data_IF_014422085274
#
_entry.id   IF_014422085274
#
_cell.length_a   1.000
_cell.length_b   1.000
_cell.length_c   1.000
_cell.angle_alpha   90.00
_cell.angle_beta   90.00
_cell.angle_gamma   90.00
#
_symmetry.space_group_name_H-M   'P 1'
#
loop_
_entity.id
_entity.type
_entity.pdbx_description
1 polymer ?
#
# COMPACT_ATOMS: atom_id res chain seq x y z
N UNK A 1 0.53 5.59 -36.36
CA UNK A 1 1.92 4.23 -36.60
C UNK A 1 1.65 3.65 -34.92
N UNK A 2 2.04 2.59 -34.58
CA UNK A 2 2.17 1.99 -33.47
C UNK A 2 2.38 3.12 -31.88
N UNK A 3 1.61 3.00 -31.19
CA UNK A 3 1.93 4.22 -29.86
C UNK A 3 2.94 3.19 -29.14
N UNK A 4 3.86 4.07 -28.03
CA UNK A 4 4.40 3.29 -27.39
C UNK A 4 3.80 3.67 -25.81
N UNK A 5 3.32 3.03 -25.09
CA UNK A 5 2.35 2.51 -24.34
C UNK A 5 3.61 2.48 -22.74
N UNK A 6 4.12 3.00 -21.58
CA UNK A 6 4.72 2.35 -20.35
C UNK A 6 3.94 1.26 -20.15
N UNK A 7 4.42 0.04 -19.46
CA UNK A 7 3.61 -1.12 -19.12
C UNK A 7 4.06 -1.58 -17.92
N UNK A 8 3.56 -1.66 -16.40
CA UNK A 8 3.83 -1.71 -15.12
C UNK A 8 3.16 -3.35 -14.98
N UNK A 9 4.34 -4.13 -14.88
CA UNK A 9 3.99 -5.37 -14.50
C UNK A 9 3.85 -5.52 -12.81
N UNK A 10 2.32 -6.23 -12.35
CA UNK A 10 2.31 -6.70 -11.32
C UNK A 10 2.75 -8.29 -11.01
N UNK A 11 3.30 -9.06 -11.80
CA UNK A 11 3.95 -10.63 -11.72
C UNK A 11 5.15 -10.28 -11.72
N UNK A 12 5.90 -9.69 -10.48
CA UNK A 12 7.82 -9.89 -10.05
C UNK A 12 8.36 -11.06 -11.15
N UNK A 13 7.72 -12.41 -10.99
CA UNK A 13 8.42 -13.38 -10.80
C UNK A 13 7.68 -14.35 -12.57
N UNK A 14 6.52 -13.69 -12.94
CA UNK A 14 5.69 -14.43 -13.90
C UNK A 14 6.18 -14.59 -15.56
N UNK A 15 6.99 -13.92 -15.72
CA UNK A 15 8.20 -13.70 -16.89
C UNK A 15 9.07 -14.33 -16.51
N UNK A 16 8.57 -15.52 -17.27
CA UNK A 16 9.62 -16.67 -18.20
C UNK A 16 8.79 -16.85 -19.14
N UNK A 17 9.23 -17.38 -20.45
CA UNK A 17 8.59 -17.54 -21.79
C UNK A 17 8.15 -18.99 -21.54
N UNK A 18 6.81 -19.43 -20.70
CA UNK A 18 6.62 -21.00 -20.85
C UNK A 18 5.71 -21.26 -21.98
N UNK A 19 4.92 -22.59 -22.44
CA UNK A 19 4.70 -23.57 -23.09
C UNK A 19 3.61 -22.27 -24.11
N UNK A 20 2.67 -21.20 -22.88
CA UNK A 20 1.80 -20.68 -23.45
C UNK A 20 2.04 -19.08 -24.02
N UNK A 21 3.72 -18.43 -23.86
CA UNK A 21 4.30 -17.55 -23.54
C UNK A 21 4.36 -16.76 -25.30
N UNK A 22 4.00 -17.32 -26.11
CA UNK A 22 3.57 -16.94 -27.37
C UNK A 22 1.66 -16.47 -27.84
N UNK A 23 1.18 -16.45 -26.60
CA UNK A 23 0.14 -16.20 -26.77
C UNK A 23 -0.53 -15.44 -25.72
N UNK A 24 -0.71 -13.95 -25.45
CA UNK A 24 -1.30 -14.17 -24.12
C UNK A 24 -2.81 -14.40 -24.20
N UNK A 25 -2.93 -15.23 -22.91
CA UNK A 25 -4.33 -15.66 -22.69
C UNK A 25 -4.69 -14.40 -21.26
N UNK A 26 -5.58 -13.39 -21.46
CA UNK A 26 -6.17 -12.66 -20.76
C UNK A 26 -6.68 -13.27 -19.97
N UNK A 27 -6.48 -12.89 -18.05
CA UNK A 27 -6.69 -12.57 -16.80
C UNK A 27 -7.97 -11.81 -16.94
N UNK A 28 -8.70 -12.49 -17.22
CA UNK A 28 -10.05 -10.98 -16.38
C UNK A 28 -10.62 -10.71 -14.65
N UNK A 29 -9.53 -10.12 -13.93
CA UNK A 29 -9.62 -10.68 -12.98
C UNK A 29 -10.84 -9.66 -12.83
N UNK A 30 -11.77 -9.78 -11.77
CA UNK A 30 -13.20 -8.66 -11.49
C UNK A 30 -12.62 -7.35 -11.37
N UNK A 31 -11.51 -6.79 -10.95
CA UNK A 31 -11.16 -5.50 -10.33
C UNK A 31 -10.13 -5.35 -10.54
N UNK A 32 -9.68 -3.69 -11.14
CA UNK A 32 -8.09 -3.57 -10.91
C UNK A 32 -7.02 -3.99 -9.91
N UNK A 33 -5.65 -3.47 -9.68
CA UNK A 33 -4.75 -3.65 -8.95
C UNK A 33 -5.19 -2.67 -7.71
N UNK A 34 -4.66 -2.79 -6.26
CA UNK A 34 -5.12 -1.82 -5.41
C UNK A 34 -4.97 -0.63 -5.79
N UNK A 35 -5.45 0.08 -4.73
CA UNK A 35 -4.99 2.23 -4.50
C UNK A 35 -3.60 1.98 -4.65
N UNK A 36 -2.63 1.58 -4.06
CA UNK A 36 -1.29 1.88 -3.73
C UNK A 36 -0.36 0.97 -5.28
N UNK A 37 -0.89 0.45 -5.70
CA UNK A 37 -0.58 -0.45 -6.89
C UNK A 37 -0.32 0.58 -7.79
N UNK A 38 -1.83 1.23 -8.16
CA UNK A 38 -2.54 1.91 -9.48
C UNK A 38 -1.49 3.65 -9.29
N UNK A 39 -1.17 3.63 -8.08
CA UNK A 39 -1.01 4.93 -7.23
C UNK A 39 0.77 4.75 -8.14
N UNK A 40 1.49 3.62 -7.45
CA UNK A 40 2.94 3.52 -7.83
C UNK A 40 2.69 3.34 -9.17
N UNK A 41 2.36 2.99 -9.91
CA UNK A 41 2.37 2.80 -12.02
C UNK A 41 2.18 3.92 -12.26
N UNK A 42 0.79 4.81 -11.91
CA UNK A 42 0.68 6.09 -12.23
C UNK A 42 1.44 7.33 -11.81
N UNK A 43 1.89 7.53 -10.55
CA UNK A 43 2.12 8.47 -10.18
C UNK A 43 3.42 8.70 -9.90
N UNK A 44 4.28 7.08 -10.10
CA UNK A 44 5.84 7.28 -10.00
C UNK A 44 6.34 6.67 -10.82
N UNK A 45 5.43 5.86 -11.60
CA UNK A 45 6.16 5.18 -13.26
C UNK A 45 7.30 4.48 -12.67
N UNK A 46 7.36 3.87 -11.35
CA UNK A 46 8.57 2.73 -11.47
C UNK A 46 8.18 1.26 -11.00
N UNK A 47 8.53 0.51 -11.80
CA UNK A 47 8.39 -1.08 -11.60
C UNK A 47 8.71 -1.76 -10.38
N UNK A 48 9.79 -1.34 -9.66
CA UNK A 48 10.42 -1.85 -8.45
C UNK A 48 8.99 -1.23 -7.64
N UNK A 49 8.69 -0.10 -7.09
CA UNK A 49 7.81 0.08 -6.37
C UNK A 49 6.33 -0.60 -6.59
N UNK A 50 6.06 -0.61 -8.26
CA UNK A 50 4.59 -1.32 -8.27
C UNK A 50 4.82 -2.52 -7.43
N UNK A 51 5.66 -3.06 -7.83
CA UNK A 51 6.24 -4.47 -7.38
C UNK A 51 6.23 -4.74 -5.28
N UNK A 52 7.01 -3.67 -5.05
CA UNK A 52 6.87 -3.64 -3.38
C UNK A 52 5.57 -3.75 -3.24
N UNK A 53 4.79 -2.49 -3.58
CA UNK A 53 3.21 -2.23 -3.42
C UNK A 53 2.64 -4.19 -3.83
N UNK A 54 2.38 -4.76 -4.54
CA UNK A 54 2.11 -6.06 -4.85
C UNK A 54 2.14 -6.42 -3.73
N UNK A 55 3.64 -6.71 -3.32
CA UNK A 55 4.16 -7.84 -2.07
C UNK A 55 3.28 -7.25 -0.46
N UNK A 56 3.28 -5.62 -0.57
CA UNK A 56 2.53 -5.30 0.75
C UNK A 56 1.15 -5.99 0.50
N UNK A 57 0.65 -5.82 -0.77
CA UNK A 57 -1.75 -5.98 -0.72
C UNK A 57 -1.08 -7.59 -0.72
N UNK A 58 -0.69 -8.14 -0.82
CA UNK A 58 -0.25 -9.91 -0.72
C UNK A 58 -0.58 -9.96 0.79
N UNK A 59 0.76 -9.73 0.98
CA UNK A 59 0.86 -9.76 2.75
C UNK A 59 -0.51 -8.99 3.26
N UNK A 60 -0.81 -8.23 3.45
CA UNK A 60 -2.06 -7.62 3.54
C UNK A 60 -3.33 -8.25 4.07
N UNK A 61 -3.51 -9.17 2.67
CA UNK A 61 -4.81 -9.81 2.11
C UNK A 61 -4.70 -11.31 2.83
N UNK A 62 -3.17 -12.19 3.11
CA UNK A 62 -2.65 -12.48 3.94
C UNK A 62 -2.94 -12.63 5.63
N UNK A 63 -2.98 -11.45 5.59
CA UNK A 63 -2.95 -11.24 7.27
C UNK A 63 -4.55 -10.94 7.75
N UNK A 64 -5.36 -10.39 7.17
CA UNK A 64 -6.99 -10.23 6.78
C UNK A 64 -7.75 -11.37 7.17
N UNK A 65 -7.14 -12.13 5.90
CA UNK A 65 -8.46 -12.82 5.34
C UNK A 65 -7.82 -14.41 5.14
N UNK A 66 -6.49 -14.69 5.24
CA UNK A 66 -5.50 -15.69 5.24
C UNK A 66 -5.70 -16.63 4.18
N UNK A 67 -5.00 -15.56 2.63
CA UNK A 67 -4.83 -16.13 1.60
C UNK A 67 -3.93 -17.22 1.47
N UNK A 68 -3.16 -17.78 0.72
CA UNK A 68 -2.01 -18.74 0.75
C UNK A 68 -1.40 -18.60 -0.80
N UNK A 69 -1.38 -17.70 -1.17
CA UNK A 69 -0.79 -17.02 -2.04
C UNK A 69 1.02 -17.99 -2.73
N UNK A 70 1.18 -18.31 -3.58
CA UNK A 70 2.18 -19.23 -4.05
C UNK A 70 3.62 -18.51 -4.54
N UNK A 71 3.07 -17.59 -5.39
CA UNK A 71 3.92 -17.16 -6.20
C UNK A 71 3.85 -15.56 -5.91
N UNK A 72 4.45 -14.79 -6.46
CA UNK A 72 4.64 -13.11 -6.67
C UNK A 72 3.68 -12.10 -6.89
N UNK A 73 2.56 -12.88 -7.89
CA UNK A 73 1.65 -12.39 -8.85
C UNK A 73 0.63 -11.93 -8.06
N UNK A 74 0.19 -10.83 -7.99
CA UNK A 74 -0.96 -10.29 -8.10
C UNK A 74 -2.16 -10.42 -8.17
N UNK A 75 -2.42 -10.99 -9.41
CA UNK A 75 -3.69 -11.38 -10.12
C UNK A 75 -4.17 -12.89 -8.93
N UNK A 76 -3.12 -14.14 -8.75
CA UNK A 76 -3.43 -15.20 -7.96
C UNK A 76 -4.02 -14.59 -6.67
N UNK A 77 -3.31 -13.59 -5.98
CA UNK A 77 -4.23 -13.21 -4.91
C UNK A 77 -6.03 -12.74 -5.15
N UNK A 78 -5.82 -12.42 -6.36
CA UNK A 78 -7.43 -11.11 -6.82
C UNK A 78 -8.21 -12.66 -7.09
N UNK A 79 -7.72 -13.68 -7.79
CA UNK A 79 -8.28 -14.87 -7.79
C UNK A 79 -8.94 -15.72 -6.99
N UNK A 80 -8.27 -15.65 -5.94
CA UNK A 80 -8.66 -16.50 -4.67
C UNK A 80 -10.25 -16.55 -4.39
N UNK A 81 -10.56 -17.84 -4.06
CA UNK A 81 -12.38 -17.82 -3.27
C UNK A 81 -12.06 -16.98 -2.11
N UNK A 82 -11.05 -16.81 -1.06
CA UNK A 82 -11.02 -16.11 0.27
C UNK A 82 -11.41 -14.61 -0.32
N UNK A 83 -10.69 -13.99 -1.44
CA UNK A 83 -10.73 -12.72 -1.90
C UNK A 83 -12.36 -12.55 -2.02
N UNK A 84 -12.59 -13.55 -3.39
CA UNK A 84 -14.39 -13.22 -3.38
C UNK A 84 -15.17 -13.57 -2.16
N UNK A 85 -15.42 -14.39 -1.82
CA UNK A 85 -16.07 -14.13 -0.38
C UNK A 85 -15.63 -13.09 0.50
N UNK A 86 -14.57 -12.42 0.50
CA UNK A 86 -14.40 -11.64 1.33
C UNK A 86 -15.08 -10.02 0.92
N UNK A 87 -15.25 -10.16 -0.20
CA UNK A 87 -15.36 -9.08 -0.96
C UNK A 87 -17.16 -8.83 -1.06
N UNK A 88 -17.71 -10.10 -1.26
CA UNK A 88 -19.34 -10.15 -1.66
C UNK A 88 -20.06 -9.49 -0.97
N UNK A 89 -20.12 -9.07 0.46
CA UNK A 89 -20.56 -8.04 0.94
C UNK A 89 -20.87 -6.73 0.89
N UNK A 90 -19.99 -6.52 0.53
CA UNK A 90 -19.26 -4.87 0.10
C UNK A 90 -20.10 -4.87 -1.44
N UNK A 91 -19.48 -5.84 -2.28
CA UNK A 91 -20.67 -5.78 -3.75
C UNK A 91 -21.54 -5.72 -3.66
N UNK A 92 -22.37 -7.18 -2.59
CA UNK A 92 -23.80 -7.13 -2.64
C UNK A 92 -24.44 -6.01 -1.92
N UNK A 93 -23.75 -5.04 -1.22
CA UNK A 93 -24.29 -4.15 -0.45
C UNK A 93 -24.15 -3.00 -1.18
N UNK A 94 -23.38 -2.39 -2.17
CA UNK A 94 -23.13 -0.90 -2.46
C UNK A 94 -23.51 -1.33 -4.08
N UNK A 95 -23.31 -2.75 -5.27
CA UNK A 95 -23.46 -2.91 -6.70
C UNK A 95 -24.48 -1.72 -7.18
N UNK A 96 -25.68 -1.90 -6.52
CA UNK A 96 -27.26 -1.24 -6.71
C UNK A 96 -27.53 0.52 -6.54
N UNK A 97 -25.78 1.08 -5.71
CA UNK A 97 -25.99 2.60 -5.28
C UNK A 97 -26.07 3.42 -6.93
N UNK A 98 -25.56 3.33 -7.93
CA UNK A 98 -25.62 3.84 -9.13
C UNK A 98 -26.62 3.88 -9.93
N UNK A 99 -27.94 2.73 -9.41
CA UNK A 99 -28.84 2.66 -10.43
C UNK A 99 -30.08 3.45 -10.30
N UNK A 100 -30.11 4.45 -9.73
CA UNK A 100 -31.05 5.40 -9.22
C UNK A 100 -30.34 7.09 -9.54
N UNK A 101 -29.05 6.81 -10.07
CA UNK A 101 -28.86 7.96 -10.42
C UNK A 101 -28.77 8.80 -11.48
N UNK A 102 -29.84 9.48 -12.30
CA UNK A 102 -29.89 9.76 -13.76
C UNK A 102 -28.36 10.06 -14.45
N UNK A 103 -28.09 11.74 -13.25
CA UNK A 103 -27.35 12.26 -13.62
C UNK A 103 -25.78 11.70 -13.30
N UNK A 104 -25.78 10.54 -12.77
CA UNK A 104 -24.19 10.08 -12.48
C UNK A 104 -23.18 10.21 -13.35
N UNK A 105 -22.12 11.08 -13.28
CA UNK A 105 -20.93 11.62 -13.76
C UNK A 105 -19.99 11.03 -13.12
N UNK A 106 -19.95 10.42 -11.87
CA UNK A 106 -18.61 10.40 -11.22
C UNK A 106 -19.20 9.72 -9.65
N UNK A 107 -17.97 8.88 -8.92
CA UNK A 107 -17.89 8.81 -7.56
C UNK A 107 -16.98 9.08 -6.98
N UNK A 108 -16.85 8.89 -5.70
CA UNK A 108 -15.67 9.00 -4.51
C UNK A 108 -16.35 7.78 -4.23
N UNK A 109 -15.05 6.85 -3.53
CA UNK A 109 -14.60 5.65 -2.89
C UNK A 109 -14.07 6.03 -1.53
N UNK A 110 -14.60 5.60 -0.70
CA UNK A 110 -14.01 5.95 0.73
C UNK A 110 -13.76 4.35 1.75
N UNK A 111 -12.76 3.86 2.40
CA UNK A 111 -12.48 3.07 2.90
C UNK A 111 -12.28 3.74 4.24
N UNK A 112 -13.23 3.05 5.60
CA UNK A 112 -13.00 3.40 7.00
C UNK A 112 -12.85 5.06 7.07
N UNK A 113 -13.98 5.54 6.60
CA UNK A 113 -14.09 6.93 6.52
C UNK A 113 -13.19 8.13 6.05
N UNK A 114 -12.15 7.83 5.02
CA UNK A 114 -11.19 8.09 4.75
C UNK A 114 -11.63 8.35 2.50
N UNK A 115 -11.21 9.39 2.42
CA UNK A 115 -11.58 9.49 0.62
C UNK A 115 -10.12 9.04 -0.15
N UNK A 116 -10.61 7.38 -0.80
CA UNK A 116 -8.88 6.97 -1.61
C UNK A 116 -8.74 7.42 -3.04
N UNK A 117 -10.47 7.53 -3.88
CA UNK A 117 -10.58 8.23 -5.21
C UNK A 117 -11.41 8.61 -5.29
N UNK A 118 -11.89 9.99 -6.03
CA UNK A 118 -12.23 10.36 -6.51
C UNK A 118 -12.68 10.67 -8.34
N UNK A 119 -13.40 9.90 -8.77
CA UNK A 119 -13.13 10.02 -10.16
C UNK A 119 -14.78 10.60 -10.99
N UNK A 120 -14.28 11.48 -11.90
CA UNK A 120 -15.15 12.17 -12.77
C UNK A 120 -14.89 11.51 -13.70
N UNK A 121 -15.93 11.39 -14.90
CA UNK A 121 -16.10 10.43 -16.64
C UNK A 121 -17.11 11.47 -17.05
N UNK A 122 -16.98 11.52 -18.80
CA UNK A 122 -17.66 12.01 -19.09
C UNK A 122 -19.49 12.05 -19.41
N UNK A 123 -19.33 10.58 -18.67
CA UNK A 123 -20.84 10.72 -18.40
C UNK A 123 -21.42 9.18 -17.94
N UNK A 124 -22.85 9.23 -17.61
CA UNK A 124 -23.19 7.35 -16.50
C UNK A 124 -22.92 6.39 -17.85
N UNK A 125 -22.77 6.10 -18.78
CA UNK A 125 -22.40 5.07 -19.75
C UNK A 125 -21.27 4.38 -19.88
N UNK A 126 -20.07 5.45 -19.32
CA UNK A 126 -18.72 4.62 -19.09
C UNK A 126 -19.21 4.84 -17.67
N UNK A 127 -19.84 5.06 -16.73
CA UNK A 127 -19.87 5.34 -15.09
C UNK A 127 -20.34 3.71 -14.72
N UNK A 128 -21.32 3.39 -15.45
CA UNK A 128 -21.96 1.50 -15.73
C UNK A 128 -20.63 0.58 -15.73
N UNK A 129 -19.94 1.49 -17.09
CA UNK A 129 -18.56 0.51 -17.15
C UNK A 129 -17.78 0.06 -16.13
N UNK A 130 -17.15 1.02 -15.62
CA UNK A 130 -15.99 1.26 -14.72
C UNK A 130 -16.11 0.75 -13.19
N UNK A 131 -17.77 0.80 -12.71
CA UNK A 131 -17.88 0.90 -11.29
C UNK A 131 -17.68 -0.55 -10.85
N UNK A 132 -18.43 -1.82 -11.70
CA UNK A 132 -18.57 -2.73 -11.19
C UNK A 132 -16.57 -3.60 -10.59
N UNK A 133 -15.98 -2.39 -11.55
CA UNK A 133 -14.39 -3.18 -11.41
C UNK A 133 -13.69 -2.13 -10.17
N UNK A 134 -14.31 -0.87 -10.30
CA UNK A 134 -14.20 0.01 -9.23
C UNK A 134 -14.31 -0.78 -7.68
N UNK A 135 -15.77 -0.78 -7.94
CA UNK A 135 -16.22 -1.45 -6.50
C UNK A 135 -15.33 -2.64 -6.06
N UNK A 136 -15.06 -3.54 -6.96
CA UNK A 136 -14.37 -4.73 -6.20
C UNK A 136 -12.97 -4.26 -5.74
N UNK A 137 -11.88 -3.32 -6.55
CA UNK A 137 -10.80 -2.61 -6.21
C UNK A 137 -11.12 -2.08 -5.12
N UNK A 138 -12.24 -1.27 -4.03
CA UNK A 138 -12.27 -0.80 -3.10
C UNK A 138 -12.64 -1.72 -2.42
N UNK A 139 -13.43 -2.44 -2.85
CA UNK A 139 -13.53 -3.91 -1.44
C UNK A 139 -12.24 -4.55 -1.25
N UNK A 140 -11.64 -4.67 -1.81
CA UNK A 140 -9.96 -5.12 -1.82
C UNK A 140 -9.39 -4.23 -1.12
N UNK A 141 -9.34 -3.03 -1.23
CA UNK A 141 -8.80 -2.11 -0.40
C UNK A 141 -9.37 -1.74 1.14
N UNK A 142 -10.76 -2.24 1.41
CA UNK A 142 -10.96 -2.53 3.00
C UNK A 142 -10.43 -3.66 3.13
N UNK A 143 -10.46 -4.82 2.76
CA UNK A 143 -10.05 -6.08 3.61
C UNK A 143 -8.57 -5.80 3.93
N UNK A 144 -7.80 -5.05 2.87
CA UNK A 144 -6.69 -4.72 3.38
C UNK A 144 -6.68 -3.90 4.57
N UNK A 145 -7.16 -3.17 5.00
CA UNK A 145 -7.25 -2.07 5.93
C UNK A 145 -8.99 -2.25 6.84
N UNK A 146 -8.71 -3.43 7.82
CA UNK A 146 -9.71 -3.78 8.47
C UNK A 146 -9.75 -2.66 9.70
N UNK A 147 -10.97 -2.11 9.43
CA UNK A 147 -11.09 -0.92 10.75
C UNK A 147 -11.12 -1.40 12.20
N UNK A 148 -10.63 -0.80 13.20
CA UNK A 148 -10.63 -1.06 13.98
C UNK A 148 -12.04 -1.38 15.03
N UNK A 149 -12.33 -2.64 15.68
CA UNK A 149 -13.85 -3.19 16.07
C UNK A 149 -13.81 -2.21 17.38
N UNK A 150 -12.59 -1.77 17.66
CA UNK A 150 -12.91 -1.53 19.36
C UNK A 150 -12.86 0.40 19.26
N UNK A 151 -12.75 0.68 18.18
CA UNK A 151 -13.36 2.43 17.97
C UNK A 151 -14.22 2.65 17.14
N UNK A 152 -15.46 3.77 17.90
CA UNK A 152 -16.89 3.94 16.79
C UNK A 152 -16.07 3.89 14.80
N UNK A 153 -16.82 3.12 14.09
CA UNK A 153 -16.90 3.13 12.73
C UNK A 153 -16.93 4.98 11.98
N UNK A 154 -15.87 4.54 11.80
CA UNK A 154 -15.90 6.05 11.00
C UNK A 154 -16.54 6.20 9.95
N UNK A 155 -17.05 7.51 9.63
CA UNK A 155 -19.02 7.60 9.22
C UNK A 155 -18.16 7.73 7.53
N UNK A 156 -18.81 7.59 6.69
CA UNK A 156 -18.79 7.98 5.20
C UNK A 156 -18.24 9.44 5.36
N UNK A 157 -17.75 10.62 4.34
CA UNK A 157 -17.40 11.46 4.13
C UNK A 157 -18.55 12.78 3.87
N UNK A 158 -18.35 13.57 4.20
CA UNK A 158 -19.72 14.45 3.81
C UNK A 158 -19.73 14.97 1.90
N UNK A 159 -20.79 14.89 1.34
CA UNK A 159 -20.71 15.25 -0.11
C UNK A 159 -19.73 16.22 -0.16
N UNK A 160 -20.09 17.66 0.95
CA UNK A 160 -19.55 19.09 0.56
C UNK A 160 -17.30 18.33 1.03
N UNK A 161 -17.18 17.70 1.83
CA UNK A 161 -16.02 17.31 2.16
C UNK A 161 -15.45 16.55 0.58
N UNK A 162 -15.81 15.25 -0.43
CA UNK A 162 -15.56 14.99 -1.43
C UNK A 162 -15.88 16.63 -2.41
N UNK A 163 -16.77 17.24 -2.41
CA UNK A 163 -17.07 18.67 -3.01
C UNK A 163 -15.32 19.83 -2.98
N UNK A 164 -15.18 19.47 -1.87
CA UNK A 164 -13.87 20.60 -1.59
C UNK A 164 -12.75 20.02 -2.11
N UNK A 165 -12.37 18.49 -2.17
CA UNK A 165 -11.44 18.02 -2.84
C UNK A 165 -11.80 18.32 -4.09
N UNK A 166 -12.24 18.12 -4.57
CA UNK A 166 -13.18 18.28 -6.41
C UNK A 166 -12.47 19.95 -6.58
N UNK A 167 -12.49 20.95 -5.81
CA UNK A 167 -12.23 21.97 -5.75
C UNK A 167 -10.81 22.83 -5.40
N UNK A 168 -10.44 21.70 -4.59
CA UNK A 168 -9.04 21.82 -4.17
C UNK A 168 -7.88 22.56 -5.42
N UNK A 169 -7.21 23.55 -5.12
CA UNK A 169 -6.14 24.16 -5.44
C UNK A 169 -5.32 23.04 -5.78
N UNK A 170 -4.59 22.82 -7.10
CA UNK A 170 -3.41 21.79 -7.09
C UNK A 170 -2.12 22.95 -7.29
N UNK A 171 -0.96 22.22 -7.02
CA UNK A 171 0.38 23.22 -6.86
C UNK A 171 0.59 23.91 -8.46
N UNK A 172 1.16 25.16 -7.92
CA UNK A 172 1.36 25.61 -9.53
C UNK A 172 1.81 25.00 -10.38
N UNK A 173 2.92 24.30 -10.38
CA UNK A 173 3.67 23.71 -11.21
C UNK A 173 2.88 22.27 -10.73
N UNK A 174 2.42 21.76 -12.27
CA UNK A 174 2.21 20.64 -12.81
C UNK A 174 3.54 19.67 -12.75
N UNK A 175 3.29 18.29 -11.67
CA UNK A 175 4.24 17.68 -11.49
C UNK A 175 4.96 17.16 -13.12
N UNK A 176 4.20 16.38 -13.34
CA UNK A 176 4.43 15.66 -15.01
C UNK A 176 3.01 16.24 -16.23
N UNK A 177 3.39 15.99 -16.94
CA UNK A 177 2.44 16.62 -18.30
C UNK A 177 3.08 15.44 -19.59
N UNK A 178 2.05 14.54 -19.65
CA UNK A 178 2.47 13.70 -20.76
C UNK A 178 1.66 13.70 -22.14
N UNK A 179 2.41 14.01 -23.40
CA UNK A 179 1.76 13.45 -24.52
C UNK A 179 1.23 12.62 -25.34
N UNK A 180 0.44 11.66 -24.86
CA UNK A 180 -0.05 9.99 -25.33
C UNK A 180 0.16 9.94 -26.96
N UNK A 181 -0.73 10.94 -27.61
CA UNK A 181 -0.49 10.84 -28.90
C UNK A 181 -0.96 12.53 -29.17
N UNK A 182 -1.35 12.44 -30.52
CA UNK A 182 -2.23 13.77 -30.93
C UNK A 182 -3.25 14.79 -30.51
N UNK A 183 -3.78 13.60 -29.95
CA UNK A 183 -5.18 14.02 -29.22
C UNK A 183 -5.43 13.20 -27.49
N UNK A 184 -3.99 12.36 -26.86
CA UNK A 184 -4.84 12.38 -25.80
C UNK A 184 -3.52 12.55 -24.95
N UNK A 185 -3.66 13.77 -24.01
CA UNK A 185 -2.87 14.01 -23.18
C UNK A 185 -3.31 13.73 -21.25
N UNK A 186 -2.21 13.75 -20.28
CA UNK A 186 -2.24 13.16 -18.81
C UNK A 186 -1.33 14.35 -18.58
N UNK A 187 -2.18 15.07 -17.57
CA UNK A 187 -1.81 16.04 -16.73
C UNK A 187 -1.35 15.30 -15.20
N UNK A 188 -0.29 15.33 -14.09
CA UNK A 188 -0.77 14.92 -12.91
C UNK A 188 0.13 16.12 -12.19
N UNK A 189 -1.04 16.72 -11.43
CA UNK A 189 -0.45 17.58 -10.39
C UNK A 189 -0.75 17.59 -8.73
N UNK A 190 0.36 17.71 -8.20
CA UNK A 190 -0.11 17.67 -6.50
C UNK A 190 -1.29 18.47 -5.81
N UNK A 191 -2.32 18.12 -5.15
CA UNK A 191 -2.84 18.57 -4.15
C UNK A 191 -1.97 19.76 -3.58
N UNK A 192 -2.82 21.14 -3.55
CA UNK A 192 -1.82 21.77 -2.33
C UNK A 192 -2.78 21.41 -0.54
N UNK A 193 -1.93 21.05 -0.16
CA UNK A 193 -2.46 20.75 1.21
C UNK A 193 -3.49 21.57 2.01
N UNK A 194 -4.72 21.20 1.99
CA UNK A 194 -5.90 21.82 2.40
C UNK A 194 -5.28 22.19 4.13
N UNK A 195 -5.13 21.79 4.74
CA UNK A 195 -4.64 22.14 6.26
C UNK A 195 -2.69 21.32 6.61
N UNK A 196 -2.21 22.15 7.09
CA UNK A 196 -1.30 22.08 8.06
C UNK A 196 -0.97 20.59 9.02
N UNK A 197 -0.39 19.67 8.66
CA UNK A 197 -0.65 18.53 9.24
C UNK A 197 -1.53 16.92 8.43
N UNK A 198 -1.99 17.79 7.68
CA UNK A 198 -2.90 16.23 6.84
C UNK A 198 -2.12 15.84 6.34
N UNK A 199 -1.68 14.25 5.74
CA UNK A 199 -0.37 13.48 6.06
C UNK A 199 -0.66 12.80 4.05
N UNK A 200 -2.20 13.44 4.44
CA UNK A 200 -2.71 12.51 3.17
C UNK A 200 -2.53 13.44 1.38
N UNK A 201 -1.33 12.83 0.71
CA UNK A 201 -1.16 13.76 -0.37
C UNK A 201 -2.18 13.06 -1.60
N UNK A 202 -3.20 13.86 -1.93
CA UNK A 202 -4.00 13.74 -3.13
C UNK A 202 -3.32 13.99 -4.58
N UNK A 203 -3.18 13.76 -5.51
CA UNK A 203 -3.11 13.56 -7.37
C UNK A 203 -3.90 13.98 -7.92
N UNK A 204 -4.70 15.11 -8.44
CA UNK A 204 -5.22 15.24 -9.53
C UNK A 204 -4.36 14.80 -10.88
N UNK A 205 -5.04 13.86 -11.09
CA UNK A 205 -4.56 13.09 -13.06
C UNK A 205 -6.13 13.83 -13.95
N UNK A 206 -5.93 14.67 -14.78
CA UNK A 206 -6.73 15.02 -15.67
C UNK A 206 -5.86 14.35 -16.89
N UNK A 207 -7.15 13.55 -17.12
CA UNK A 207 -7.21 13.00 -18.77
C UNK A 207 -7.80 13.74 -19.88
N UNK A 208 -7.37 14.15 -21.25
CA UNK A 208 -7.71 14.73 -22.41
C UNK A 208 -7.68 13.84 -23.61
N UNK A 209 -8.76 14.19 -24.09
CA UNK A 209 -8.88 13.56 -25.59
C UNK A 209 -9.49 14.96 -26.73
N UNK A 210 -8.64 15.39 -27.32
CA UNK A 210 -8.48 16.37 -28.20
C UNK A 210 -9.11 17.71 -27.86
N UNK A 211 -8.64 18.34 -26.38
CA UNK A 211 -8.41 19.03 -25.97
C UNK A 211 -8.99 19.01 -25.15
N UNK A 212 -10.68 18.09 -24.66
CA UNK A 212 -11.69 18.02 -23.92
C UNK A 212 -10.96 16.86 -22.60
N UNK A 213 -11.76 17.58 -21.28
CA UNK A 213 -11.43 16.32 -20.69
C UNK A 213 -12.70 15.27 -20.59
N UNK A 214 -11.83 14.19 -20.21
CA UNK A 214 -12.56 12.59 -20.45
C UNK A 214 -12.64 11.73 -19.50
N UNK A 215 -11.57 12.73 -18.50
CA UNK A 215 -11.40 11.28 -17.16
C UNK A 215 -10.55 13.15 -16.06
N UNK A 216 -11.41 12.72 -14.88
CA UNK A 216 -11.27 13.82 -14.33
C UNK A 216 -10.50 12.73 -12.76
N UNK A 217 -9.22 12.39 -12.06
CA UNK A 217 -9.59 11.45 -10.89
C UNK A 217 -8.74 12.61 -10.05
N UNK A 218 -8.69 12.87 -8.72
CA UNK A 218 -7.99 12.75 -7.27
C UNK A 218 -7.76 11.40 -6.78
N UNK A 219 -6.89 10.54 -6.86
CA UNK A 219 -6.37 9.63 -6.60
C UNK A 219 -5.34 9.95 -5.18
N UNK A 220 -5.40 9.57 -3.78
CA UNK A 220 -4.89 9.24 -2.72
C UNK A 220 -3.55 8.44 -3.06
N UNK A 221 -2.28 9.40 -3.02
CA UNK A 221 -1.03 8.80 -2.98
C UNK A 221 0.23 8.88 -2.61
N UNK A 222 1.13 8.17 -2.76
CA UNK A 222 2.23 8.35 -1.43
C UNK A 222 2.36 9.86 -1.23
N UNK A 223 2.79 10.03 0.27
CA UNK A 223 3.27 11.60 0.40
C UNK A 223 4.71 12.11 -0.32
N UNK A 224 5.38 10.86 -0.30
CA UNK A 224 6.64 10.71 -1.53
C UNK A 224 6.97 9.03 -1.32
N UNK A 225 7.96 9.15 -2.72
CA UNK A 225 8.31 7.33 -2.68
C UNK A 225 9.06 7.01 -1.23
N UNK A 226 10.24 8.25 -0.95
CA UNK A 226 10.73 8.27 0.27
C UNK A 226 10.27 8.00 1.77
N UNK A 227 8.83 8.62 1.65
CA UNK A 227 8.28 8.38 3.24
C UNK A 227 7.44 7.23 2.73
N UNK A 228 6.75 6.42 1.31
CA UNK A 228 6.06 5.31 1.10
C UNK A 228 7.22 4.16 1.63
N UNK A 229 8.44 4.29 1.45
CA UNK A 229 9.56 3.52 1.79
C UNK A 229 10.06 3.58 3.12
N UNK A 230 9.82 4.61 3.79
CA UNK A 230 10.44 4.88 5.16
C UNK A 230 9.01 4.17 5.69
N UNK A 231 7.82 4.31 5.60
CA UNK A 231 6.85 3.77 6.11
C UNK A 231 6.20 2.71 6.26
N UNK A 232 7.07 2.06 4.94
CA UNK A 232 6.88 0.40 4.85
C UNK A 232 8.06 -0.15 5.50
N UNK A 233 8.97 0.59 5.56
CA UNK A 233 10.32 -0.17 6.36
C UNK A 233 9.99 -0.24 7.68
N UNK A 234 9.38 1.08 8.10
CA UNK A 234 9.12 1.29 9.59
C UNK A 234 7.62 0.13 9.88
N UNK A 235 7.23 0.01 9.19
CA UNK A 235 5.82 -0.91 9.60
C UNK A 235 6.37 -2.82 9.26
N UNK A 236 7.71 -3.08 8.61
CA UNK A 236 8.14 -4.02 8.39
C UNK A 236 9.02 -4.34 9.94
N UNK A 237 9.95 -3.76 10.06
CA UNK A 237 10.37 -3.29 11.20
C UNK A 237 9.72 -3.62 12.35
N UNK A 238 8.58 -3.22 12.58
CA UNK A 238 7.18 -3.46 13.62
C UNK A 238 6.76 -4.62 13.26
N UNK A 239 6.41 -5.01 12.84
CA UNK A 239 6.52 -6.70 12.41
C UNK A 239 7.66 -7.56 12.79
N UNK A 240 8.34 -7.25 12.26
CA UNK A 240 9.79 -8.16 12.90
C UNK A 240 9.54 -8.12 14.54
N UNK A 241 10.11 -6.74 14.48
CA UNK A 241 10.39 -7.00 16.34
C UNK A 241 8.65 -7.30 16.85
N UNK A 242 7.44 -7.40 16.57
CA UNK A 242 6.41 -8.05 16.85
C UNK A 242 6.73 -9.52 17.25
N UNK A 243 6.87 -10.01 15.77
CA UNK A 243 7.27 -11.77 15.80
C UNK A 243 8.59 -12.17 16.77
N UNK A 244 9.26 -10.96 17.06
CA UNK A 244 10.46 -11.22 17.75
C UNK A 244 10.01 -11.09 18.89
N UNK A 245 9.06 -10.51 19.64
CA UNK A 245 8.78 -10.28 20.93
C UNK A 245 7.75 -11.65 21.44
N UNK A 246 6.96 -12.30 20.53
CA UNK A 246 6.22 -13.24 20.23
C UNK A 246 6.91 -14.54 20.27
N UNK A 247 8.10 -14.93 19.91
CA UNK A 247 8.75 -15.74 19.67
C UNK A 247 9.67 -15.72 21.60
N UNK A 248 10.37 -14.50 21.36
CA UNK A 248 11.29 -13.96 23.00
C UNK A 248 9.94 -14.76 24.05
N UNK A 249 8.52 -14.31 23.84
CA UNK A 249 7.71 -14.79 25.01
C UNK A 249 6.99 -15.84 25.19
N UNK A 250 7.18 -16.63 23.61
CA UNK A 250 7.33 -18.47 23.59
C UNK A 250 8.40 -19.24 24.34
N UNK A 251 9.52 -18.52 24.52
CA UNK A 251 11.10 -18.80 24.88
C UNK A 251 10.90 -19.08 26.24
N UNK A 252 10.40 -17.99 26.40
CA UNK A 252 10.69 -17.50 28.39
C UNK A 252 9.29 -18.68 28.90
N UNK A 253 8.10 -18.37 28.36
CA UNK A 253 7.09 -19.49 28.39
C UNK A 253 7.47 -20.95 28.53
N UNK A 254 8.93 -21.49 28.14
CA UNK A 254 9.01 -22.58 27.94
C UNK A 254 10.47 -22.57 28.69
N UNK A 255 10.28 -22.04 29.35
CA UNK A 255 11.68 -22.00 30.63
C UNK A 255 10.62 -22.54 31.95
N UNK A 256 11.54 -23.67 32.38
CA UNK A 256 10.72 -23.72 33.74
C UNK A 256 11.34 -23.03 34.76
N UNK A 257 10.33 -22.72 35.42
CA UNK A 257 10.41 -21.53 36.84
C UNK A 257 11.43 -22.57 37.95
N UNK A 258 12.13 -21.77 37.83
CA UNK A 258 13.35 -22.06 38.88
C UNK A 258 12.63 -21.79 40.34
N UNK A 259 12.02 -22.32 40.61
CA UNK A 259 11.61 -22.30 42.51
C UNK A 259 12.49 -23.17 42.84
N UNK A 260 13.35 -22.35 44.31
CA UNK A 260 13.38 -23.37 45.08
C UNK A 260 14.85 -24.40 45.15
N UNK A 261 16.07 -24.29 44.78
CA UNK A 261 16.89 -24.64 45.29
C UNK A 261 18.27 -24.16 45.71
N UNK A 262 18.00 -23.04 47.06
CA UNK A 262 19.35 -23.17 47.83
C UNK A 262 18.99 -23.39 49.54
N UNK A 263 19.15 -24.47 49.55
CA UNK A 263 19.83 -25.38 50.81
C UNK A 263 20.75 -26.39 50.75
N UNK A 264 21.84 -26.21 51.80
CA UNK A 264 22.94 -27.14 51.91
C UNK A 264 23.46 -27.64 51.00
N UNK A 265 24.72 -26.80 51.33
CA UNK A 265 26.37 -27.31 51.42
C UNK A 265 26.99 -26.49 52.27
N UNK A 266 27.65 -26.85 53.71
CA UNK A 266 28.73 -26.75 54.50
C UNK A 266 29.91 -27.62 54.32
N UNK A 267 31.13 -26.88 54.09
CA UNK A 267 32.29 -27.79 54.07
C UNK A 267 33.72 -27.05 53.52
N UNK A 268 33.92 -26.18 53.87
CA UNK A 268 35.16 -25.96 54.67
C UNK A 268 37.15 -26.35 53.40
N UNK A 269 37.60 -25.16 53.74
CA UNK A 269 38.15 -24.71 52.68
C UNK A 269 39.80 -25.16 52.68
N UNK A 270 40.53 -24.94 51.23
CA UNK A 270 42.16 -25.01 50.92
C UNK A 270 42.80 -23.83 50.27
N UNK A 271 43.20 -23.11 51.03
CA UNK A 271 44.56 -21.91 50.36
C UNK A 271 45.39 -21.88 49.39
N UNK A 272 45.39 -20.81 48.24
CA UNK A 272 46.19 -20.78 47.30
C UNK A 272 46.12 -19.58 46.57
N UNK A 273 46.87 -18.72 47.65
CA UNK A 273 47.25 -17.24 46.70
C UNK A 273 47.86 -17.46 45.55
N UNK A 274 48.10 -16.93 44.29
CA UNK A 274 48.35 -15.53 43.75
C UNK A 274 47.93 -14.86 42.71
N UNK A 275 47.36 -13.63 42.38
CA UNK A 275 47.39 -13.28 41.24
C UNK A 275 48.47 -12.25 40.12
N UNK A 276 48.40 -12.57 38.51
CA UNK A 276 48.83 -11.63 37.90
C UNK A 276 47.81 -11.37 36.67
N UNK A 277 48.70 -10.16 35.82
CA UNK A 277 48.47 -8.98 36.54
C UNK A 277 47.57 -8.14 35.27
N UNK A 278 47.35 -6.75 35.51
CA UNK A 278 46.55 -5.50 35.08
C UNK A 278 47.33 -5.11 33.90
N UNK A 279 47.16 -4.67 33.11
CA UNK A 279 47.71 -3.66 31.76
C UNK A 279 47.04 -2.38 31.65
N UNK A 280 47.83 -1.80 32.31
CA UNK A 280 47.48 -0.39 32.76
C UNK A 280 47.70 0.45 30.66
N UNK A 281 46.70 1.56 30.86
CA UNK A 281 46.36 2.30 30.11
C UNK A 281 47.59 3.25 29.47
N UNK A 282 48.16 3.76 28.30
CA UNK A 282 48.78 4.91 28.38
C UNK A 282 47.96 5.40 26.90
N UNK A 283 47.48 6.51 26.79
CA UNK A 283 47.38 7.49 26.03
C UNK A 283 48.40 8.32 25.71
N UNK A 284 48.51 8.14 23.98
CA UNK A 284 49.25 9.43 23.65
C UNK A 284 48.47 9.72 22.42
N UNK A 285 48.29 11.23 22.12
CA UNK A 285 47.97 12.29 21.57
C UNK A 285 48.95 12.70 20.52
N UNK A 286 49.07 12.25 18.92
CA UNK A 286 49.54 13.20 18.06
C UNK A 286 48.91 13.49 17.19
N UNK A 287 48.53 14.88 16.73
CA UNK A 287 47.48 15.59 15.48
C UNK A 287 48.39 15.81 13.93
N UNK A 288 48.33 16.73 13.53
CA UNK A 288 47.65 15.93 11.86
C UNK A 288 49.09 16.63 11.23
N UNK A 289 48.64 16.13 9.67
CA UNK A 289 49.55 16.70 8.92
C UNK A 289 48.37 16.18 7.16
N UNK A 290 48.35 17.43 6.58
CA UNK A 290 47.84 17.70 5.65
C UNK A 290 48.68 17.45 4.15
N UNK A 291 47.67 16.64 3.12
CA UNK A 291 48.00 17.15 1.83
C UNK A 291 46.74 16.45 0.74
#
# INVERSE_FOLDING_TARGET
GPQRIPAFCVEPSRWTEGETGKAFKGNFNVGYAANSVRGASKLLKDQHVVWQNVAQAKAQLMESIGTNDKTSSLNEAQDSDKVAQATGEFLKALRGAIDKQDDLVGMAFAVNGAVQEVNVFPGRSLVNQVYPRLLETYALDAIMQPADKDKPQPQAPAPDAVAALLQSKVKDKVERHEDINKDNRLEVAAAQQAQQGDKSRFYRCLTQYDGQAVHLQWIQGPVSLAEAMRAQQLEFQQRQRGNLNRLLNDVENLLPQQDGLEQNQQGSPVNGLNPAPQQQREDQQTEPQQR
#
